data_IF_613846461038
#
_entry.id   IF_613846461038
#
_cell.length_a   1.000
_cell.length_b   1.000
_cell.length_c   1.000
_cell.angle_alpha   90.00
_cell.angle_beta   90.00
_cell.angle_gamma   90.00
#
_symmetry.space_group_name_H-M   'P 1'
#
loop_
_entity.id
_entity.type
_entity.pdbx_description
1 polymer ?
#
# COMPACT_ATOMS: atom_id res chain seq x y z
N UNK A 1 -15.18 15.49 5.68
CA UNK A 1 -14.92 14.32 5.38
C UNK A 1 -14.06 14.32 7.18
N UNK A 2 -14.50 13.66 7.69
CA UNK A 2 -13.82 13.56 9.10
C UNK A 2 -12.08 12.85 8.82
N UNK A 3 -11.15 13.14 8.82
CA UNK A 3 -9.64 12.40 8.62
C UNK A 3 -10.22 11.89 9.64
N UNK A 4 -10.01 10.41 9.32
CA UNK A 4 -10.07 9.07 10.77
C UNK A 4 -8.93 8.68 10.54
N UNK A 5 -7.67 9.33 11.47
CA UNK A 5 -6.38 8.77 11.76
C UNK A 5 -6.85 7.28 11.43
N UNK A 6 -5.59 6.27 10.97
CA UNK A 6 -5.96 5.11 11.13
C UNK A 6 -5.07 4.56 12.10
N UNK A 7 -5.05 3.97 13.10
CA UNK A 7 -4.30 3.26 13.95
C UNK A 7 -3.87 2.23 13.60
N UNK A 8 -2.68 1.47 13.72
CA UNK A 8 -2.49 0.08 13.82
C UNK A 8 -1.78 -0.91 14.87
N UNK A 9 -1.77 -1.58 15.95
CA UNK A 9 -1.15 -1.90 17.18
C UNK A 9 -0.96 -3.32 16.28
N UNK A 10 0.78 -3.41 15.91
CA UNK A 10 1.18 -4.69 15.61
C UNK A 10 1.77 -5.71 17.29
N UNK A 11 1.38 -6.72 17.32
CA UNK A 11 1.53 -7.67 18.16
C UNK A 11 2.21 -8.65 17.82
N UNK A 12 3.67 -8.65 18.02
CA UNK A 12 4.56 -9.93 17.67
C UNK A 12 4.59 -11.32 19.00
N UNK A 13 3.56 -12.07 18.77
CA UNK A 13 4.07 -13.25 20.09
C UNK A 13 5.27 -14.11 19.95
N UNK A 14 5.40 -14.37 20.86
CA UNK A 14 7.00 -15.02 21.39
C UNK A 14 6.78 -16.80 21.04
N UNK A 15 7.04 -17.33 20.54
CA UNK A 15 6.61 -18.83 20.96
C UNK A 15 7.25 -19.65 21.61
N UNK A 16 6.22 -19.46 22.56
CA UNK A 16 6.84 -19.89 24.02
C UNK A 16 6.10 -21.22 24.08
N UNK A 17 4.80 -21.33 23.80
CA UNK A 17 4.02 -22.74 23.59
C UNK A 17 3.36 -23.57 22.53
N UNK A 18 3.57 -24.49 22.31
CA UNK A 18 3.17 -25.53 21.12
C UNK A 18 1.85 -25.45 20.81
N UNK A 19 0.95 -24.97 21.81
CA UNK A 19 -0.92 -25.19 21.97
C UNK A 19 -1.75 -24.31 21.94
N UNK A 20 -0.71 -22.98 21.65
CA UNK A 20 -1.58 -22.28 21.49
C UNK A 20 -0.83 -20.74 20.00
N UNK A 21 -2.09 -20.92 19.07
CA UNK A 21 -1.88 -20.42 17.86
C UNK A 21 -2.66 -18.45 18.04
N UNK A 22 -1.68 -17.36 17.47
CA UNK A 22 -2.21 -16.49 17.16
C UNK A 22 -3.62 -15.91 16.66
N UNK A 23 -4.26 -17.17 16.04
CA UNK A 23 -5.61 -17.16 15.54
C UNK A 23 -6.56 -17.16 16.60
N UNK A 24 -5.93 -18.00 17.63
CA UNK A 24 -7.04 -18.32 19.06
C UNK A 24 -7.19 -16.76 19.46
N UNK A 25 -5.51 -16.41 19.95
CA UNK A 25 -5.57 -15.43 20.43
C UNK A 25 -6.19 -14.18 19.65
N UNK A 26 -6.27 -13.86 18.59
CA UNK A 26 -6.91 -13.02 18.02
C UNK A 26 -8.69 -13.19 17.59
N UNK A 27 -9.05 -14.32 17.72
CA UNK A 27 -10.51 -14.31 18.23
C UNK A 27 -10.83 -14.43 19.52
N UNK A 28 -10.11 -14.33 20.63
CA UNK A 28 -10.93 -14.11 22.07
C UNK A 28 -10.52 -12.36 21.96
N UNK A 29 -9.44 -12.01 21.28
CA UNK A 29 -9.11 -10.74 21.61
C UNK A 29 -10.35 -9.96 20.81
N UNK A 30 -10.80 -10.16 19.49
CA UNK A 30 -12.10 -9.48 18.71
C UNK A 30 -13.36 -10.27 19.62
N UNK A 31 -13.29 -10.55 20.87
CA UNK A 31 -14.78 -10.51 21.12
C UNK A 31 -14.85 -10.18 22.49
N UNK A 32 -13.50 -9.47 23.08
CA UNK A 32 -13.48 -8.50 23.99
C UNK A 32 -13.37 -6.81 23.40
N UNK A 33 -12.76 -6.69 22.00
CA UNK A 33 -12.63 -5.29 21.65
C UNK A 33 -14.27 -4.87 20.94
N UNK A 34 -13.57 -3.48 21.02
CA UNK A 34 -15.11 -3.01 20.24
C UNK A 34 -15.36 -3.47 18.94
N UNK A 35 -16.65 -3.15 18.37
CA UNK A 35 -16.98 -3.63 17.14
C UNK A 35 -16.21 -2.40 16.01
N UNK A 36 -15.85 -1.55 16.56
CA UNK A 36 -15.07 -0.66 15.40
C UNK A 36 -13.49 -1.05 15.51
N UNK A 37 -13.19 -2.11 16.38
CA UNK A 37 -11.64 -2.69 16.43
C UNK A 37 -11.40 -3.36 14.97
N UNK A 38 -10.82 -3.47 14.11
CA UNK A 38 -10.07 -4.36 13.00
C UNK A 38 -9.16 -5.23 13.69
N UNK A 39 -9.50 -6.57 13.80
CA UNK A 39 -8.74 -7.63 14.26
C UNK A 39 -8.70 -8.77 13.29
N UNK A 40 -6.91 -8.62 12.80
CA UNK A 40 -5.96 -9.94 12.01
C UNK A 40 -5.41 -10.42 12.38
N UNK A 41 -4.68 -12.09 11.67
CA UNK A 41 -4.17 -12.43 12.38
C UNK A 41 -2.84 -13.33 11.42
N UNK A 42 -1.88 -13.14 11.65
CA UNK A 42 -0.80 -13.56 10.62
C UNK A 42 -0.35 -14.74 11.12
N UNK A 43 1.00 -15.08 10.68
CA UNK A 43 1.90 -16.63 11.40
C UNK A 43 1.74 -16.70 13.06
N UNK A 44 2.93 -15.38 13.27
CA UNK A 44 3.38 -14.97 14.52
C UNK A 44 2.87 -13.64 15.26
N UNK A 45 2.21 -13.22 14.41
CA UNK A 45 1.45 -11.55 14.46
C UNK A 45 -0.09 -11.68 14.97
N UNK A 46 -0.27 -10.35 15.61
CA UNK A 46 -1.64 -10.31 15.52
C UNK A 46 -1.76 -9.01 15.12
N UNK A 47 -2.72 -8.33 14.33
CA UNK A 47 -2.86 -6.57 13.90
C UNK A 47 -4.34 -6.08 14.57
N UNK A 48 -4.24 -5.44 14.65
CA UNK A 48 -5.43 -4.40 15.84
C UNK A 48 -5.43 -3.03 14.65
N UNK A 49 -6.76 -2.77 14.28
CA UNK A 49 -7.07 -1.08 13.05
C UNK A 49 -8.41 -0.52 13.99
N UNK A 50 -7.74 0.64 14.42
CA UNK A 50 -8.75 1.65 15.28
C UNK A 50 -8.70 2.62 14.51
N UNK A 51 -10.03 3.27 14.29
CA UNK A 51 -9.76 4.78 14.04
C UNK A 51 -9.39 6.02 14.53
N UNK A 52 -8.77 6.29 15.95
CA UNK A 52 -8.07 6.67 16.92
C UNK A 52 -7.19 6.21 17.75
N UNK A 53 -6.29 7.14 18.24
CA UNK A 53 -5.21 6.83 19.26
C UNK A 53 -5.43 6.07 20.38
N UNK A 54 -6.89 6.64 20.87
CA UNK A 54 -6.83 6.12 22.14
C UNK A 54 -7.61 4.71 22.18
N UNK A 55 -8.52 4.74 20.78
CA UNK A 55 -9.20 2.93 20.42
C UNK A 55 -7.93 2.37 20.38
N UNK A 56 -6.85 2.61 19.53
CA UNK A 56 -5.71 1.87 19.29
C UNK A 56 -5.39 1.44 21.11
N UNK A 57 -4.71 2.25 21.95
CA UNK A 57 -4.61 2.09 22.58
C UNK A 57 -5.09 1.21 23.89
N UNK A 58 -6.05 1.43 23.95
CA UNK A 58 -7.18 0.38 24.73
C UNK A 58 -7.39 -1.11 23.86
N UNK A 59 -7.58 -1.21 22.50
CA UNK A 59 -7.51 -2.41 21.87
C UNK A 59 -5.96 -3.09 22.49
N UNK A 60 -4.99 -2.46 22.19
CA UNK A 60 -3.51 -3.01 23.03
C UNK A 60 -3.79 -3.62 24.10
N UNK A 61 -4.05 -2.62 25.19
CA UNK A 61 -4.41 -3.20 26.69
C UNK A 61 -5.23 -4.30 26.96
N UNK A 62 -6.20 -4.39 26.10
CA UNK A 62 -7.36 -5.77 26.28
C UNK A 62 -6.37 -6.84 25.19
N UNK A 63 -5.92 -6.27 24.48
CA UNK A 63 -4.79 -8.24 23.80
C UNK A 63 -3.62 -8.15 24.34
N UNK A 64 -2.77 -7.37 25.01
CA UNK A 64 -1.91 -7.83 26.00
C UNK A 64 -2.70 -8.67 27.30
N UNK A 65 -3.94 -8.33 28.05
CA UNK A 65 -4.83 -8.93 28.64
C UNK A 65 -5.04 -10.01 28.26
N UNK A 66 -5.45 -10.72 27.04
CA UNK A 66 -5.65 -12.28 27.04
C UNK A 66 -4.53 -12.65 27.04
N UNK A 67 -3.50 -12.00 25.86
CA UNK A 67 -1.81 -12.52 25.83
C UNK A 67 -1.43 -13.02 27.01
N UNK A 68 -1.41 -12.10 28.01
CA UNK A 68 -0.74 -12.88 29.72
C UNK A 68 -1.83 -14.17 30.42
N UNK A 69 -2.99 -13.81 30.21
CA UNK A 69 -3.92 -14.69 30.81
C UNK A 69 -3.58 -16.01 30.16
N UNK A 70 -3.08 -16.50 28.93
CA UNK A 70 -2.52 -17.40 28.64
C UNK A 70 -0.91 -17.50 28.52
N UNK A 71 -0.84 -17.16 29.41
CA UNK A 71 1.26 -16.93 29.59
C UNK A 71 1.66 -16.69 28.61
N UNK A 72 1.14 -15.88 27.17
CA UNK A 72 2.10 -15.41 26.56
C UNK A 72 2.95 -14.41 25.97
N UNK A 73 4.51 -14.30 25.93
CA UNK A 73 5.07 -13.20 25.68
C UNK A 73 4.93 -12.34 24.69
N UNK A 74 4.54 -11.06 24.56
CA UNK A 74 4.16 -10.69 23.08
C UNK A 74 4.80 -9.22 23.38
N UNK A 75 5.42 -8.94 22.18
CA UNK A 75 5.66 -7.19 22.49
C UNK A 75 5.05 -6.58 21.29
N UNK A 76 4.31 -5.06 21.23
CA UNK A 76 3.50 -4.32 20.72
C UNK A 76 4.10 -3.02 20.49
N UNK A 77 3.69 -2.91 19.38
CA UNK A 77 4.07 -1.39 18.59
C UNK A 77 2.96 -1.00 17.68
N UNK A 78 2.52 0.85 18.47
CA UNK A 78 1.58 1.17 17.66
C UNK A 78 1.87 2.56 16.49
N UNK A 79 1.63 2.13 15.71
CA UNK A 79 1.62 2.76 14.23
C UNK A 79 0.55 4.14 13.83
N UNK A 80 0.65 5.08 13.24
CA UNK A 80 -0.51 5.77 12.70
C UNK A 80 -0.33 5.84 10.92
N UNK A 81 -1.20 5.48 9.98
CA UNK A 81 -1.33 5.63 8.95
C UNK A 81 -0.75 6.81 8.50
N UNK A 82 0.20 7.22 7.49
CA UNK A 82 1.10 8.22 6.32
C UNK A 82 0.41 8.46 5.63
N UNK A 83 -0.68 9.07 5.65
CA UNK A 83 -1.60 9.00 4.24
C UNK A 83 -0.67 9.71 2.77
N UNK A 84 0.64 10.05 2.47
CA UNK A 84 0.98 10.82 1.79
C UNK A 84 2.12 9.97 1.17
N UNK A 85 2.70 9.09 2.11
CA UNK A 85 3.55 7.84 2.21
C UNK A 85 3.40 6.67 2.10
N UNK A 86 1.39 6.82 1.97
CA UNK A 86 1.42 5.39 2.42
C UNK A 86 1.60 4.50 3.08
N UNK A 87 2.26 4.59 4.26
CA UNK A 87 2.86 3.86 5.00
C UNK A 87 2.44 3.76 6.88
N UNK A 88 2.51 2.92 7.52
CA UNK A 88 2.82 2.72 8.76
C UNK A 88 4.09 3.59 9.47
N UNK A 89 3.66 4.73 10.23
CA UNK A 89 4.62 5.20 10.77
C UNK A 89 4.48 4.74 12.83
N UNK A 90 5.71 5.44 12.86
CA UNK A 90 5.86 5.76 14.26
C UNK A 90 5.05 6.93 15.02
N UNK A 91 3.95 6.75 15.87
CA UNK A 91 3.29 7.84 16.00
C UNK A 91 3.63 9.16 16.61
N UNK A 92 5.28 8.86 16.95
CA UNK A 92 6.25 10.11 17.41
C UNK A 92 6.62 11.02 16.07
N UNK A 93 6.45 10.25 14.71
CA UNK A 93 6.74 10.99 13.66
C UNK A 93 6.12 12.31 13.39
N UNK A 94 6.07 13.55 13.29
CA UNK A 94 5.46 14.87 13.66
C UNK A 94 4.64 14.69 11.96
N UNK A 95 3.21 14.77 11.86
CA UNK A 95 2.81 14.82 10.24
C UNK A 95 2.74 16.63 10.08
N UNK A 96 2.20 16.59 8.74
CA UNK A 96 2.69 17.54 7.68
C UNK A 96 1.38 18.41 8.22
N UNK A 97 1.45 19.48 8.81
CA UNK A 97 -0.77 20.61 9.19
C UNK A 97 -0.56 21.43 8.34
N UNK A 98 0.09 21.62 7.56
CA UNK A 98 -0.02 22.59 6.48
C UNK A 98 -0.26 22.02 5.29
N UNK A 99 -1.11 23.09 4.04
CA UNK A 99 -0.83 22.24 2.68
C UNK A 99 0.27 22.55 2.28
N UNK A 100 1.42 23.23 2.64
CA UNK A 100 2.36 23.57 2.00
C UNK A 100 3.68 22.43 2.91
N UNK A 101 3.26 22.24 3.52
CA UNK A 101 4.65 20.97 4.27
C UNK A 101 3.75 19.39 3.60
N UNK A 102 2.84 19.46 3.45
CA UNK A 102 1.59 17.99 2.65
C UNK A 102 2.44 18.03 1.24
N UNK A 103 2.37 19.11 0.61
CA UNK A 103 2.90 19.13 -0.71
C UNK A 103 4.25 18.92 -0.96
N UNK A 104 5.17 19.82 0.37
CA UNK A 104 6.75 19.56 0.00
C UNK A 104 7.02 17.73 0.49
N UNK A 105 6.60 17.41 1.34
CA UNK A 105 6.61 16.07 1.39
C UNK A 105 6.27 14.76 0.01
N UNK A 106 4.67 15.42 -0.74
CA UNK A 106 5.00 13.98 -1.79
C UNK A 106 5.83 14.93 -2.52
N UNK A 107 6.24 16.24 -2.51
CA UNK A 107 7.50 15.97 -3.83
C UNK A 107 8.56 15.37 -3.21
N UNK A 108 9.03 15.41 -1.82
CA UNK A 108 10.20 14.72 -1.30
C UNK A 108 9.97 12.79 -1.64
N UNK A 109 8.83 12.37 -2.13
CA UNK A 109 8.33 11.00 -2.37
C UNK A 109 8.21 11.11 -3.68
N UNK A 110 7.94 11.43 -4.80
CA UNK A 110 8.36 11.66 -6.01
C UNK A 110 9.41 11.35 -6.23
N UNK A 111 10.22 12.46 -5.69
CA UNK A 111 12.17 12.74 -6.05
C UNK A 111 12.58 11.64 -5.92
N UNK A 112 12.07 10.75 -4.66
CA UNK A 112 12.82 9.54 -4.01
C UNK A 112 12.40 8.35 -5.10
N UNK A 113 11.25 8.20 -5.29
CA UNK A 113 10.92 7.05 -6.35
C UNK A 113 11.49 7.08 -7.28
N UNK A 114 11.25 8.48 -8.29
CA UNK A 114 12.40 8.92 -9.17
C UNK A 114 13.79 8.26 -9.07
N UNK A 115 14.32 8.71 -8.37
CA UNK A 115 15.30 8.67 -8.31
C UNK A 115 15.87 7.30 -8.15
N UNK A 116 15.21 6.22 -7.48
CA UNK A 116 15.19 4.91 -7.12
C UNK A 116 14.75 3.66 -8.57
N UNK A 117 13.60 4.75 -9.18
CA UNK A 117 13.86 4.57 -10.75
C UNK A 117 15.03 4.14 -11.41
N UNK A 118 15.36 5.61 -11.45
CA UNK A 118 16.48 5.58 -12.10
C UNK A 118 17.51 4.90 -12.20
N UNK A 119 18.12 4.85 -10.63
CA UNK A 119 19.48 3.85 -10.11
C UNK A 119 19.42 2.57 -10.23
N UNK A 120 17.59 2.10 -10.08
CA UNK A 120 17.72 1.05 -10.34
C UNK A 120 17.18 0.19 -12.08
N UNK A 121 16.95 1.06 -12.82
CA UNK A 121 16.67 0.50 -13.95
C UNK A 121 15.12 0.50 -14.12
N UNK A 122 14.24 0.39 -13.02
CA UNK A 122 13.25 -0.76 -12.93
C UNK A 122 12.36 0.82 -12.84
N UNK A 123 10.77 0.20 -13.68
CA UNK A 123 9.35 1.28 -13.38
C UNK A 123 9.14 1.11 -11.50
N UNK A 124 8.91 1.91 -10.64
CA UNK A 124 7.77 1.74 -9.81
C UNK A 124 6.75 1.42 -9.63
N UNK A 125 6.16 2.29 -10.59
CA UNK A 125 4.73 2.13 -11.08
C UNK A 125 4.41 1.47 -12.23
N UNK A 126 3.25 1.32 -12.71
CA UNK A 126 3.09 0.78 -13.88
C UNK A 126 1.24 1.29 -14.14
N UNK A 127 1.05 1.37 -15.07
CA UNK A 127 -0.49 1.85 -15.65
C UNK A 127 -0.92 0.10 -16.82
N UNK A 128 -2.02 -0.38 -16.09
CA UNK A 128 -2.13 -1.21 -16.72
C UNK A 128 -3.56 -1.08 -17.60
N UNK A 129 -3.50 -1.40 -18.34
CA UNK A 129 -4.35 -1.46 -19.93
C UNK A 129 -5.14 -2.45 -20.08
N UNK A 130 -6.28 -3.04 -19.94
CA UNK A 130 -7.31 -4.04 -20.18
C UNK A 130 -8.01 -3.86 -22.08
N UNK A 131 -8.00 -4.12 -22.50
CA UNK A 131 -8.51 -4.29 -24.00
C UNK A 131 -9.17 -5.36 -24.47
N UNK A 132 -10.11 -5.53 -25.33
CA UNK A 132 -11.04 -6.23 -25.70
C UNK A 132 -10.58 -7.84 -26.76
N UNK A 133 -9.30 -6.77 -27.48
CA UNK A 133 -9.31 -7.29 -28.66
C UNK A 133 -7.46 -7.50 -28.88
N UNK A 134 -6.89 -8.56 -28.40
CA UNK A 134 -5.44 -8.30 -29.47
C UNK A 134 -4.74 -7.10 -30.55
N UNK A 135 -5.60 -7.40 -31.49
CA UNK A 135 -5.57 -5.70 -32.50
C UNK A 135 -5.65 -4.63 -31.59
N UNK A 136 -6.02 -4.30 -30.92
CA UNK A 136 -6.51 -3.43 -30.02
C UNK A 136 -5.01 -2.89 -29.32
N UNK A 137 -4.30 -4.05 -28.76
CA UNK A 137 -3.33 -4.10 -27.31
C UNK A 137 -2.31 -3.44 -28.43
N UNK A 138 -2.12 -4.62 -29.92
CA UNK A 138 -0.92 -4.30 -30.89
C UNK A 138 -0.59 -2.85 -30.98
N UNK A 139 -2.01 -1.85 -31.42
CA UNK A 139 -2.02 -0.99 -31.83
C UNK A 139 -1.88 0.10 -31.09
N UNK A 140 -2.39 0.09 -29.68
CA UNK A 140 -1.96 1.09 -28.39
C UNK A 140 -0.56 0.62 -28.04
N UNK A 141 -0.14 -0.94 -27.92
CA UNK A 141 1.20 -0.53 -27.44
C UNK A 141 2.04 0.36 -28.77
N UNK A 142 2.21 0.13 -29.82
CA UNK A 142 2.89 0.41 -31.17
C UNK A 142 2.49 2.21 -31.16
N UNK A 143 1.57 2.79 -30.79
CA UNK A 143 1.87 4.03 -30.49
C UNK A 143 2.69 4.97 -29.41
N UNK A 144 2.04 4.22 -28.29
CA UNK A 144 3.06 4.33 -27.22
C UNK A 144 4.63 4.15 -26.77
N UNK A 145 4.93 2.87 -27.55
CA UNK A 145 6.27 2.66 -27.66
C UNK A 145 6.95 4.04 -29.11
N UNK A 146 5.99 4.57 -30.03
CA UNK A 146 6.18 5.68 -30.85
C UNK A 146 6.82 6.67 -30.08
N UNK A 147 5.99 6.85 -28.97
CA UNK A 147 6.03 8.01 -27.98
C UNK A 147 7.44 7.88 -26.88
N UNK A 148 8.24 6.65 -27.12
CA UNK A 148 9.36 6.63 -26.06
C UNK A 148 8.92 6.02 -24.97
N UNK A 149 7.53 5.20 -24.63
CA UNK A 149 7.01 4.91 -23.33
C UNK A 149 7.97 3.29 -23.30
N UNK A 150 8.14 3.01 -22.08
CA UNK A 150 8.08 1.39 -21.70
C UNK A 150 6.89 0.51 -21.55
N UNK A 151 6.49 0.35 -22.54
CA UNK A 151 5.66 -1.09 -22.67
C UNK A 151 6.05 -2.28 -22.84
N UNK A 152 4.89 -3.12 -21.67
CA UNK A 152 4.89 -4.84 -21.85
C UNK A 152 3.66 -4.72 -22.29
N UNK A 153 3.72 -5.52 -23.40
CA UNK A 153 2.22 -6.52 -23.97
C UNK A 153 2.26 -7.54 -23.56
N UNK A 154 1.00 -7.71 -23.30
CA UNK A 154 0.17 -8.97 -23.48
C UNK A 154 -0.41 -9.33 -24.10
N UNK A 155 -1.32 -10.62 -23.90
CA UNK A 155 -2.20 -10.58 -25.23
C UNK A 155 -3.55 -10.02 -25.45
N UNK A 156 -3.77 -9.49 -23.97
CA UNK A 156 -5.29 -8.37 -24.27
C UNK A 156 -4.89 -6.96 -23.39
N UNK A 157 -3.65 -7.10 -22.65
CA UNK A 157 -3.80 -6.15 -22.02
C UNK A 157 -2.12 -5.58 -22.00
N UNK A 158 -1.75 -4.31 -21.63
CA UNK A 158 -0.54 -3.47 -21.91
C UNK A 158 -0.37 -2.96 -20.59
N UNK A 159 0.81 -3.32 -19.66
CA UNK A 159 1.47 -2.71 -18.60
C UNK A 159 2.71 -1.45 -19.09
N UNK A 160 2.71 -0.24 -19.10
CA UNK A 160 3.37 1.23 -19.24
C UNK A 160 3.96 1.65 -17.84
N UNK A 161 5.48 1.29 -18.09
CA UNK A 161 6.27 1.50 -16.87
C UNK A 161 5.87 3.29 -16.42
N UNK A 162 6.14 3.63 -15.27
CA UNK A 162 6.80 4.70 -14.64
C UNK A 162 7.03 5.00 -13.77
N UNK A 163 7.96 6.44 -13.42
CA UNK A 163 9.03 6.58 -12.06
C UNK A 163 8.75 6.53 -11.15
N UNK A 164 7.19 6.96 -11.08
CA UNK A 164 6.74 6.94 -9.84
C UNK A 164 4.96 7.58 -10.05
N UNK A 165 4.61 7.61 -8.76
CA UNK A 165 2.81 7.50 -8.70
C UNK A 165 1.99 8.53 -9.87
N UNK A 166 2.59 9.76 -9.86
CA UNK A 166 2.40 11.38 -10.45
C UNK A 166 2.50 10.48 -11.91
N UNK A 167 3.90 10.50 -12.68
CA UNK A 167 3.52 10.05 -14.08
C UNK A 167 2.96 8.97 -14.25
N UNK A 168 2.44 7.89 -13.54
CA UNK A 168 1.76 6.97 -13.71
C UNK A 168 0.24 7.30 -13.78
N UNK A 169 -0.22 8.33 -13.14
CA UNK A 169 -1.48 9.02 -13.04
C UNK A 169 -1.60 9.72 -14.38
N UNK A 170 -0.59 10.32 -14.89
CA UNK A 170 -0.55 11.14 -15.77
C UNK A 170 -0.40 10.39 -16.75
N UNK A 171 0.55 9.39 -17.01
CA UNK A 171 -0.22 8.65 -18.03
C UNK A 171 -1.16 7.78 -18.04
N UNK A 172 -2.01 7.55 -17.49
CA UNK A 172 -2.91 7.01 -17.27
C UNK A 172 -4.16 8.04 -17.99
N UNK A 173 -4.10 9.16 -17.22
CA UNK A 173 -4.82 10.63 -17.74
C UNK A 173 -5.16 10.04 -19.68
N UNK A 174 -3.57 10.37 -19.79
CA UNK A 174 -3.63 10.47 -21.51
C UNK A 174 -4.18 9.07 -21.87
N UNK A 175 -3.63 7.97 -21.50
CA UNK A 175 -4.42 6.48 -22.39
C UNK A 175 -5.57 6.61 -22.09
N UNK A 176 -6.05 6.87 -21.65
CA UNK A 176 -7.56 7.09 -21.45
C UNK A 176 -8.47 7.85 -22.79
N UNK A 177 -7.83 9.10 -23.33
CA UNK A 177 -8.01 9.89 -24.08
C UNK A 177 -8.03 9.48 -25.12
N UNK A 178 -6.71 8.31 -25.81
CA UNK A 178 -6.56 7.55 -26.46
C UNK A 178 -6.60 5.72 -26.73
N UNK A 179 -7.28 5.49 -26.04
CA UNK A 179 -8.17 3.88 -25.74
C UNK A 179 -8.76 4.07 -26.39
N UNK A 180 -9.72 2.77 -26.89
CA UNK A 180 -11.32 2.60 -27.15
C UNK A 180 -11.81 2.85 -25.22
N UNK A 181 -13.26 3.09 -26.17
CA UNK A 181 -14.03 3.50 -24.72
C UNK A 181 -14.24 2.73 -23.50
N UNK A 182 -14.08 1.41 -23.88
CA UNK A 182 -14.59 0.18 -23.17
C UNK A 182 -13.02 -0.22 -22.45
N UNK A 183 -11.77 0.55 -23.05
CA UNK A 183 -10.74 -0.22 -22.24
C UNK A 183 -10.91 -0.10 -20.74
N UNK A 184 -10.48 -1.01 -19.83
CA UNK A 184 -9.74 -0.69 -18.75
C UNK A 184 -8.71 -0.17 -18.44
N UNK A 185 -8.36 1.11 -17.56
CA UNK A 185 -6.97 1.77 -17.45
C UNK A 185 -7.25 1.94 -15.53
N UNK A 186 -5.90 1.52 -15.04
CA UNK A 186 -5.52 1.48 -13.72
C UNK A 186 -4.24 1.75 -13.37
N UNK A 187 -3.85 2.04 -12.43
CA UNK A 187 -2.18 3.03 -12.01
C UNK A 187 -2.13 1.52 -10.65
N UNK A 188 -1.34 0.90 -10.83
CA UNK A 188 -0.76 -0.05 -9.70
C UNK A 188 0.56 0.01 -9.68
N UNK A 189 1.33 -0.02 -8.09
CA UNK A 189 2.95 -0.70 -7.88
C UNK A 189 2.87 -1.76 -9.23
N UNK A 190 4.36 -1.83 -9.62
CA UNK A 190 5.31 -2.57 -10.53
C UNK A 190 5.09 -4.09 -9.98
N UNK A 191 4.46 -4.81 -10.18
CA UNK A 191 4.55 -5.86 -9.27
C UNK A 191 5.61 -6.79 -9.63
N UNK A 192 6.43 -6.75 -10.62
CA UNK A 192 8.17 -7.42 -11.15
C UNK A 192 8.38 -5.36 -12.08
N UNK A 193 9.70 -5.26 -11.13
CA UNK A 193 10.51 -3.85 -11.28
C UNK A 193 11.23 -4.72 -12.79
N UNK A 194 10.46 -4.42 -13.80
CA UNK A 194 11.03 -4.49 -15.63
C UNK A 194 11.25 -3.37 -15.74
N UNK A 195 12.55 -3.68 -16.92
CA UNK A 195 13.00 -2.40 -17.30
C UNK A 195 12.91 -1.42 -17.34
N UNK A 196 12.94 0.05 -17.08
CA UNK A 196 12.75 1.05 -17.40
C UNK A 196 13.51 1.74 -18.46
N UNK A 197 13.50 2.26 -19.55
CA UNK A 197 13.96 2.96 -20.89
C UNK A 197 14.83 4.11 -19.79
N UNK A 198 16.59 3.89 -19.71
CA UNK A 198 16.98 4.95 -19.39
C UNK A 198 16.55 6.17 -20.76
N UNK A 199 15.78 7.54 -20.25
CA UNK A 199 15.98 8.97 -20.55
C UNK A 199 17.10 9.09 -21.48
#
# INVERSE_FOLDING_TARGET
>A
MTDSDDWRVTISVSQAQPSFFPRQAAEEIRRQVGRDIGVGAGEAQIFLYAGTETAAGEAERIASDVLAQHGLAAESAVHRWHPIEEQWENPDVPMPQSKAEREAEHQRLVDTETTEALATGKAQWEVRVELHSHRQAVALARKLESEGRAVVRRWKFLLVGASNEDEAREFAGQIRQEAPPDAAVMVELADVGWPFPPS
#
